data_IF_432745965163
#
_entry.id   IF_432745965163
#
_cell.length_a   1.000
_cell.length_b   1.000
_cell.length_c   1.000
_cell.angle_alpha   90.00
_cell.angle_beta   90.00
_cell.angle_gamma   90.00
#
_symmetry.space_group_name_H-M   'P 1'
#
loop_
_entity.id
_entity.type
_entity.pdbx_description
1 polymer ?
#
# COMPACT_ATOMS: atom_id res chain seq x y z
N UNK A 1 18.59 -19.84 22.22
CA UNK A 1 19.22 -19.23 22.52
C UNK A 1 19.62 -18.52 21.26
N UNK A 2 19.24 -17.36 21.01
CA UNK A 2 19.85 -16.38 19.61
C UNK A 2 21.42 -16.75 19.51
N UNK A 3 21.70 -16.68 18.04
CA UNK A 3 22.76 -16.99 18.15
C UNK A 3 23.70 -15.45 18.04
N UNK A 4 23.90 -14.49 18.97
CA UNK A 4 24.35 -13.35 18.17
C UNK A 4 25.59 -13.02 17.77
N UNK A 5 25.78 -13.23 16.59
CA UNK A 5 27.19 -12.74 15.90
C UNK A 5 28.16 -11.95 16.04
N UNK A 6 28.69 -11.43 16.89
CA UNK A 6 29.55 -10.28 17.36
C UNK A 6 30.22 -9.63 15.91
N UNK A 7 30.58 -10.38 15.31
CA UNK A 7 31.53 -9.59 14.56
C UNK A 7 31.12 -9.17 12.85
N UNK A 8 29.16 -9.29 12.60
CA UNK A 8 28.23 -9.27 11.03
C UNK A 8 27.74 -7.47 11.63
N UNK A 9 26.94 -7.25 12.77
CA UNK A 9 26.27 -6.33 13.04
C UNK A 9 25.06 -6.57 12.36
N UNK A 10 24.73 -7.82 11.64
CA UNK A 10 23.92 -7.79 11.22
C UNK A 10 22.75 -9.29 12.01
N UNK A 11 21.73 -9.25 12.37
CA UNK A 11 20.76 -9.99 12.76
C UNK A 11 20.61 -11.30 12.35
N UNK A 12 21.02 -12.45 12.05
CA UNK A 12 20.47 -12.90 11.19
C UNK A 12 19.13 -13.69 12.01
N UNK A 13 18.12 -13.01 11.10
CA UNK A 13 16.65 -13.66 11.87
C UNK A 13 15.96 -15.39 11.48
N UNK A 14 15.69 -15.84 12.00
CA UNK A 14 15.28 -17.40 11.51
C UNK A 14 14.28 -17.00 10.47
N UNK A 15 13.96 -17.91 9.35
CA UNK A 15 12.26 -17.48 8.56
C UNK A 15 11.12 -18.23 9.47
N UNK A 16 11.31 -19.23 10.81
CA UNK A 16 10.17 -19.31 11.65
C UNK A 16 10.14 -18.05 12.85
N UNK A 17 10.85 -17.25 13.15
CA UNK A 17 10.77 -16.15 13.88
C UNK A 17 9.98 -14.76 12.74
N UNK A 18 10.67 -14.48 11.76
CA UNK A 18 9.84 -14.00 11.03
C UNK A 18 8.53 -13.71 10.88
N UNK A 19 7.64 -15.29 10.63
CA UNK A 19 6.84 -15.75 10.73
C UNK A 19 5.77 -15.81 12.01
N UNK A 20 6.53 -15.57 12.69
CA UNK A 20 6.23 -15.38 14.28
C UNK A 20 5.75 -13.63 14.35
N UNK A 21 6.89 -13.16 14.03
CA UNK A 21 6.58 -11.61 14.29
C UNK A 21 5.29 -11.35 13.81
N UNK A 22 5.64 -11.25 12.08
CA UNK A 22 4.33 -10.92 11.09
C UNK A 22 2.92 -11.39 11.59
N UNK A 23 2.99 -12.50 12.39
CA UNK A 23 1.54 -13.27 12.37
C UNK A 23 1.16 -12.72 13.97
N UNK A 24 1.93 -11.63 14.50
CA UNK A 24 1.72 -11.23 15.72
C UNK A 24 1.11 -9.77 15.89
N UNK A 25 1.81 -8.77 14.71
CA UNK A 25 1.68 -8.06 14.20
C UNK A 25 0.26 -7.69 13.43
N UNK A 26 -0.23 -8.76 12.69
CA UNK A 26 -1.65 -9.24 11.79
C UNK A 26 -2.12 -9.42 12.33
N UNK A 27 -2.21 -10.15 13.21
CA UNK A 27 -3.81 -11.28 13.78
C UNK A 27 -4.01 -10.27 15.13
N UNK A 28 -3.29 -9.68 15.45
CA UNK A 28 -3.20 -8.83 17.07
C UNK A 28 -3.39 -7.48 16.54
N UNK A 29 -4.24 -6.70 15.75
CA UNK A 29 -4.24 -5.71 15.48
C UNK A 29 -4.00 -4.63 16.25
N UNK A 30 -2.57 -3.76 16.77
CA UNK A 30 -2.13 -3.22 17.43
C UNK A 30 -3.17 -1.85 17.07
N UNK A 31 -3.67 -1.74 18.87
CA UNK A 31 -5.01 -0.75 18.93
C UNK A 31 -4.13 0.98 18.48
N UNK A 32 -3.86 1.32 17.74
CA UNK A 32 -3.53 2.21 17.18
C UNK A 32 -2.46 1.31 16.08
N UNK A 33 -3.42 1.26 14.75
CA UNK A 33 -3.33 0.88 14.14
C UNK A 33 -2.77 1.76 12.62
N UNK A 34 -1.75 2.23 12.11
CA UNK A 34 -1.08 2.84 11.32
C UNK A 34 -0.09 3.77 11.66
N UNK A 35 0.98 2.80 12.02
CA UNK A 35 2.37 3.38 12.11
C UNK A 35 3.05 3.01 10.69
N UNK A 36 4.24 3.74 10.55
CA UNK A 36 5.45 3.01 9.59
C UNK A 36 5.63 1.95 9.66
N UNK A 37 5.57 0.91 10.95
CA UNK A 37 5.73 -0.40 10.96
C UNK A 37 4.61 -1.09 10.61
N UNK A 38 3.19 -0.51 10.34
CA UNK A 38 2.24 -1.39 9.79
C UNK A 38 2.24 -1.03 8.62
N UNK A 39 2.91 -0.32 7.62
CA UNK A 39 3.52 -0.27 6.14
C UNK A 39 4.42 -1.44 6.08
N UNK A 40 5.26 -0.98 6.86
CA UNK A 40 6.67 -1.93 6.19
C UNK A 40 6.36 -3.82 6.48
N UNK A 41 5.43 -3.71 7.89
CA UNK A 41 4.82 -5.10 7.68
C UNK A 41 4.30 -5.91 6.33
N UNK A 42 3.57 -4.84 5.82
CA UNK A 42 2.73 -5.44 4.68
C UNK A 42 3.42 -5.48 3.71
N UNK A 43 4.74 -4.48 3.12
CA UNK A 43 5.69 -4.96 2.58
C UNK A 43 6.46 -6.18 2.56
N UNK A 44 6.82 -6.30 4.02
CA UNK A 44 7.56 -7.85 4.19
C UNK A 44 6.65 -9.19 3.71
N UNK A 45 5.30 -8.81 4.04
CA UNK A 45 4.33 -9.74 3.70
C UNK A 45 3.66 -10.08 2.16
N UNK A 46 3.63 -8.88 1.60
CA UNK A 46 3.59 -8.96 0.11
C UNK A 46 5.14 -9.62 -0.67
N UNK A 47 6.53 -9.95 0.43
CA UNK A 47 7.09 -10.75 -0.15
C UNK A 47 7.08 -11.83 0.16
N UNK A 48 6.59 -11.83 0.81
CA UNK A 48 6.65 -13.62 1.13
C UNK A 48 5.30 -14.14 -0.04
N UNK A 49 4.18 -13.28 0.27
CA UNK A 49 3.16 -13.91 -0.77
C UNK A 49 3.53 -14.24 -2.10
N UNK A 50 4.72 -12.98 -2.59
CA UNK A 50 5.14 -13.33 -4.07
C UNK A 50 6.20 -14.59 -4.12
N UNK A 51 6.89 -14.80 -2.88
CA UNK A 51 7.93 -16.09 -3.49
C UNK A 51 6.56 -17.17 -3.13
N UNK A 52 5.42 -17.22 -2.64
CA UNK A 52 4.55 -18.43 -2.66
C UNK A 52 3.42 -18.28 -3.76
N UNK A 53 4.08 -17.52 -4.77
CA UNK A 53 2.92 -17.39 -5.88
C UNK A 53 1.62 -17.02 -5.36
N UNK A 54 1.56 -16.56 -4.18
CA UNK A 54 0.16 -15.69 -3.84
C UNK A 54 -0.42 -14.36 -4.51
N UNK A 55 -0.02 -14.23 -5.29
CA UNK A 55 -0.24 -12.91 -6.20
C UNK A 55 -1.58 -11.70 -5.31
N UNK A 56 -2.69 -12.51 -5.48
CA UNK A 56 -3.94 -11.75 -4.58
C UNK A 56 -3.64 -11.32 -3.31
N UNK A 57 -3.04 -12.17 -2.62
CA UNK A 57 -2.75 -11.47 -1.27
C UNK A 57 -1.28 -10.54 -0.91
N UNK A 58 -0.56 -10.78 -2.24
CA UNK A 58 0.82 -10.06 -2.01
C UNK A 58 -0.07 -8.71 -2.59
N UNK A 59 -0.55 -8.53 -3.79
CA UNK A 59 -1.31 -7.25 -4.41
C UNK A 59 -2.21 -6.50 -3.18
N UNK A 60 -2.94 -7.43 -2.19
CA UNK A 60 -3.78 -6.63 -1.35
C UNK A 60 -2.62 -6.07 -0.35
N UNK A 61 -1.74 -6.76 0.25
CA UNK A 61 -0.75 -6.41 1.57
C UNK A 61 0.21 -5.21 0.38
N UNK A 62 0.43 -5.31 -0.82
CA UNK A 62 1.40 -3.89 -1.36
C UNK A 62 0.45 -2.94 -1.97
N UNK A 63 -0.96 -3.06 -1.69
CA UNK A 63 -1.74 -1.83 -1.45
C UNK A 63 -1.93 -1.23 -0.23
N UNK A 64 -1.90 -1.67 0.64
CA UNK A 64 -2.05 -1.62 2.12
C UNK A 64 -1.04 -1.16 2.74
N UNK A 65 0.31 -1.50 1.95
CA UNK A 65 1.63 -0.54 2.75
C UNK A 65 1.55 0.32 2.07
N UNK A 66 0.63 1.45 1.42
CA UNK A 66 0.92 2.83 0.51
C UNK A 66 -0.41 3.81 2.22
N UNK A 67 0.26 4.47 2.07
CA UNK A 67 -0.35 6.15 2.52
C UNK A 67 -1.28 5.64 3.77
N UNK A 68 -1.11 4.56 4.30
CA UNK A 68 -1.73 4.22 5.89
C UNK A 68 -1.85 5.79 6.67
N UNK A 69 -1.20 6.95 6.95
CA UNK A 69 -0.96 7.48 7.48
C UNK A 69 -2.29 8.52 6.92
N UNK A 70 -2.66 8.99 5.83
CA UNK A 70 -3.52 9.44 4.52
C UNK A 70 -4.61 8.74 5.41
N UNK A 71 -4.83 7.61 5.16
CA UNK A 71 -6.14 6.77 5.60
C UNK A 71 -6.35 6.91 6.98
N UNK A 72 -5.52 6.96 8.13
CA UNK A 72 -5.78 7.43 9.29
C UNK A 72 -6.46 8.52 9.33
N UNK A 73 -6.37 9.80 8.84
CA UNK A 73 -6.45 10.99 9.30
C UNK A 73 -8.35 11.10 8.29
N UNK A 74 -8.21 10.27 7.51
CA UNK A 74 -9.43 9.77 6.31
C UNK A 74 -10.39 9.43 7.77
N UNK A 75 -10.34 8.54 8.37
CA UNK A 75 -11.11 8.03 9.16
C UNK A 75 -11.27 8.89 10.44
N UNK A 76 -10.08 9.31 11.33
CA UNK A 76 -10.55 10.24 12.29
C UNK A 76 -11.25 11.42 12.10
N UNK A 77 -11.27 11.97 10.24
CA UNK A 77 -11.79 13.10 9.99
C UNK A 77 -13.16 12.64 9.97
N UNK A 78 -13.64 11.31 9.41
CA UNK A 78 -14.65 11.12 9.06
C UNK A 78 -15.74 10.77 10.58
N UNK A 79 -15.04 9.98 11.78
CA UNK A 79 -15.28 10.19 13.41
C UNK A 79 -15.76 11.17 14.02
N UNK A 80 -14.81 12.43 13.23
CA UNK A 80 -15.43 13.79 13.74
C UNK A 80 -16.39 14.18 13.54
N UNK A 81 -17.06 13.86 12.40
CA UNK A 81 -17.90 14.45 11.44
C UNK A 81 -18.76 13.91 12.34
N UNK A 82 -19.27 12.22 12.29
CA UNK A 82 -19.71 11.47 13.02
C UNK A 82 -20.17 12.01 14.87
N UNK A 83 -19.65 12.49 15.24
CA UNK A 83 -19.79 12.83 16.42
C UNK A 83 -20.29 14.25 16.52
N UNK A 84 -19.49 15.17 15.54
CA UNK A 84 -19.97 16.64 15.72
C UNK A 84 -21.60 16.96 14.63
N UNK A 85 -22.18 15.67 13.61
CA UNK A 85 -23.51 16.31 12.55
C UNK A 85 -24.53 15.99 14.02
N UNK A 86 -24.61 14.89 14.70
CA UNK A 86 -26.26 14.14 15.65
C UNK A 86 -25.78 13.50 17.01
N UNK A 87 -26.13 14.94 17.52
CA UNK A 87 -25.99 14.41 19.26
C UNK A 87 -26.43 12.99 19.63
N UNK A 88 -27.60 12.56 18.76
CA UNK A 88 -28.01 11.06 19.24
C UNK A 88 -27.07 10.43 18.80
N UNK A 89 -26.50 10.14 17.50
CA UNK A 89 -25.34 9.55 17.47
C UNK A 89 -24.22 9.17 18.54
N UNK A 90 -23.61 10.50 18.42
CA UNK A 90 -23.13 10.27 19.76
C UNK A 90 -23.01 10.17 21.10
N UNK A 91 -24.59 9.70 21.84
CA UNK A 91 -24.89 9.23 22.71
C UNK A 91 -24.98 7.79 22.35
N UNK A 92 -25.59 7.20 21.05
CA UNK A 92 -25.38 5.64 20.61
C UNK A 92 -24.19 5.45 21.05
N UNK A 93 -22.68 6.24 19.94
CA UNK A 93 -22.07 5.41 20.32
C UNK A 93 -20.99 5.24 21.49
N UNK A 94 -21.52 6.29 22.25
CA UNK A 94 -20.95 5.83 23.70
C UNK A 94 -21.53 4.52 24.64
N UNK A 95 -22.75 4.72 24.38
CA UNK A 95 -23.87 3.24 25.55
C UNK A 95 -23.88 2.08 24.53
N UNK A 96 -23.66 1.95 23.26
CA UNK A 96 -23.56 0.68 22.44
C UNK A 96 -22.87 -0.35 22.62
N UNK A 97 -21.64 0.15 22.77
CA UNK A 97 -19.88 -0.51 23.38
C UNK A 97 -20.30 -1.30 24.79
N UNK A 98 -20.95 -0.58 25.81
CA UNK A 98 -21.28 -0.58 27.19
C UNK A 98 -22.08 -1.74 26.82
N UNK A 99 -23.06 -1.49 26.54
CA UNK A 99 -24.13 -2.74 26.34
C UNK A 99 -23.85 -4.10 25.27
N UNK A 100 -22.67 -3.47 24.35
CA UNK A 100 -22.12 -5.14 23.90
C UNK A 100 -21.57 -5.82 24.77
N UNK A 101 -20.99 -4.96 25.70
CA UNK A 101 -19.78 -5.62 26.71
C UNK A 101 -20.42 -6.28 28.64
N UNK A 102 -21.60 -5.60 28.59
CA UNK A 102 -22.63 -6.25 29.25
C UNK A 102 -23.22 -7.97 28.79
N UNK A 103 -23.43 -7.79 27.49
CA UNK A 103 -24.02 -8.62 26.78
C UNK A 103 -23.14 -9.97 26.16
N UNK A 104 -21.78 -9.70 25.89
CA UNK A 104 -20.98 -10.85 26.12
C UNK A 104 -19.94 -11.35 27.26
N UNK A 105 -20.42 -10.90 28.51
CA UNK A 105 -20.00 -11.64 29.68
C UNK A 105 -20.42 -12.54 30.41
N UNK A 106 -20.27 -13.90 30.85
CA UNK A 106 -20.78 -14.60 31.22
C UNK A 106 -21.13 -14.46 32.66
N UNK A 107 -21.97 -13.72 33.20
CA UNK A 107 -21.96 -13.32 34.72
C UNK A 107 -21.93 -14.31 35.48
N UNK A 108 -20.74 -13.61 37.04
CA UNK A 108 -20.38 -14.15 37.90
C UNK A 108 -21.57 -13.87 39.45
N UNK A 109 -21.98 -14.48 39.89
CA UNK A 109 -23.21 -14.39 41.03
C UNK A 109 -23.01 -13.54 42.15
N UNK A 110 -21.95 -13.02 42.35
CA UNK A 110 -21.12 -11.88 43.33
C UNK A 110 -21.27 -9.96 42.76
N UNK A 111 -21.74 -10.25 40.88
CA UNK A 111 -21.46 -8.80 41.15
C UNK A 111 -23.37 -8.34 40.52
N UNK A 112 -24.32 -8.68 40.15
CA UNK A 112 -25.40 -9.05 39.67
C UNK A 112 -26.18 -7.83 40.45
N UNK A 113 -26.01 -7.28 41.38
CA UNK A 113 -26.52 -5.90 42.14
C UNK A 113 -26.26 -5.19 40.95
N UNK A 114 -25.27 -4.87 41.18
CA UNK A 114 -24.50 -3.62 40.48
C UNK A 114 -24.75 -3.12 38.62
N UNK A 115 -24.60 -4.85 38.40
CA UNK A 115 -24.76 -5.26 36.88
C UNK A 115 -25.92 -5.13 36.67
N UNK A 116 -27.29 -5.22 37.85
CA UNK A 116 -28.75 -5.05 37.26
C UNK A 116 -28.87 -3.82 37.48
N UNK A 117 -28.44 -2.41 38.39
CA UNK A 117 -28.54 -1.45 37.78
C UNK A 117 -27.91 -0.67 36.58
N UNK A 118 -26.82 -0.96 36.29
CA UNK A 118 -26.33 -0.53 35.22
C UNK A 118 -27.14 -1.28 33.63
N UNK A 119 -27.34 -2.56 33.87
CA UNK A 119 -28.48 -2.58 32.56
C UNK A 119 -29.60 -2.49 32.72
N UNK A 120 -30.20 -2.09 33.81
CA UNK A 120 -31.51 -1.56 33.41
C UNK A 120 -31.85 -0.34 33.17
N UNK A 121 -30.93 0.39 33.44
CA UNK A 121 -30.94 1.53 33.05
C UNK A 121 -30.50 1.88 31.89
N UNK A 122 -29.37 0.69 30.96
CA UNK A 122 -28.57 1.00 29.72
C UNK A 122 -29.86 0.37 29.15
N UNK A 123 -30.51 -1.05 28.97
CA UNK A 123 -31.93 -1.07 28.41
C UNK A 123 -32.56 -0.05 28.27
N UNK A 124 -33.07 0.53 29.13
CA UNK A 124 -34.47 1.78 29.16
C UNK A 124 -33.65 2.64 28.01
N UNK A 125 -32.28 3.29 28.22
CA UNK A 125 -31.68 4.03 27.40
C UNK A 125 -31.65 3.58 25.75
N UNK A 126 -31.40 2.45 25.84
CA UNK A 126 -31.22 1.77 24.42
C UNK A 126 -32.61 1.21 23.73
N UNK A 127 -33.66 1.18 24.40
CA UNK A 127 -34.93 1.11 24.05
C UNK A 127 -35.31 2.21 23.43
N UNK A 128 -34.96 3.90 23.98
CA UNK A 128 -35.20 5.13 23.77
C UNK A 128 -34.16 5.11 22.31
N UNK A 129 -33.11 4.57 22.04
CA UNK A 129 -32.40 5.06 21.54
C UNK A 129 -32.53 4.08 20.20
N UNK A 130 -33.27 2.84 19.91
CA UNK A 130 -33.97 2.22 18.94
C UNK A 130 -34.64 3.15 18.40
N UNK A 131 -35.62 3.80 19.05
CA UNK A 131 -37.24 4.32 18.20
C UNK A 131 -36.46 5.36 17.33
N UNK A 132 -34.93 6.10 17.27
CA UNK A 132 -34.85 6.46 16.62
C UNK A 132 -34.04 5.96 15.52
N UNK A 133 -34.30 5.93 13.83
CA UNK A 133 -33.85 4.82 13.33
C UNK A 133 -32.27 5.48 12.75
N UNK A 134 -31.47 5.18 13.26
CA UNK A 134 -29.97 6.11 12.72
C UNK A 134 -29.57 4.25 11.99
N UNK A 135 -29.69 4.95 10.59
CA UNK A 135 -28.81 4.44 9.59
C UNK A 135 -27.40 3.88 9.88
N UNK A 136 -27.31 2.88 10.31
CA UNK A 136 -25.61 2.69 10.95
C UNK A 136 -25.06 2.05 10.04
N UNK A 137 -25.43 1.73 8.56
CA UNK A 137 -24.51 1.27 7.61
C UNK A 137 -23.93 2.22 6.87
N UNK A 138 -22.89 1.72 7.39
CA UNK A 138 -21.54 2.62 7.15
C UNK A 138 -21.45 2.23 5.10
N UNK A 139 -21.46 3.37 4.27
CA UNK A 139 -21.47 3.36 2.57
C UNK A 139 -20.16 1.92 2.70
N UNK A 140 -20.10 1.57 1.71
CA UNK A 140 -19.07 0.17 1.06
C UNK A 140 -17.89 0.59 1.28
N UNK A 141 -17.66 2.31 0.63
CA UNK A 141 -16.10 2.39 0.38
C UNK A 141 -16.10 2.47 1.76
N UNK A 142 -16.79 2.84 2.91
CA UNK A 142 -16.01 3.84 4.29
C UNK A 142 -15.50 2.65 5.25
N UNK A 143 -15.94 1.44 4.90
CA UNK A 143 -15.44 0.01 5.48
C UNK A 143 -14.44 -0.44 5.02
N UNK A 144 -14.00 -0.15 3.94
CA UNK A 144 -12.58 -0.72 3.51
C UNK A 144 -11.49 1.00 4.16
N UNK A 145 -12.08 1.55 4.62
CA UNK A 145 -11.34 2.83 5.20
C UNK A 145 -10.60 2.46 6.25
N UNK A 146 -11.61 1.75 7.27
CA UNK A 146 -11.45 1.34 8.49
C UNK A 146 -9.67 0.12 8.62
N UNK A 147 -9.09 0.27 9.64
CA UNK A 147 -7.95 -1.15 9.82
C UNK A 147 -9.19 -1.77 10.50
N UNK A 148 -9.95 -3.08 9.98
CA UNK A 148 -10.81 -4.02 10.50
C UNK A 148 -10.59 -5.19 10.25
N UNK A 149 -10.77 -5.96 10.28
CA UNK A 149 -11.03 -7.31 9.82
C UNK A 149 -11.93 -7.72 8.59
N UNK A 150 -12.63 -6.45 8.37
CA UNK A 150 -13.59 -6.48 6.70
C UNK A 150 -12.36 -5.90 5.92
N UNK A 151 -10.97 -5.79 6.62
CA UNK A 151 -10.04 -4.61 5.54
C UNK A 151 -9.16 -6.28 5.40
N UNK A 152 -9.12 -6.99 3.88
CA UNK A 152 -8.66 -8.28 4.09
C UNK A 152 -8.72 -8.39 2.28
N UNK A 153 -8.03 -9.41 1.64
CA UNK A 153 -7.93 -9.53 0.52
C UNK A 153 -9.18 -9.90 -0.42
N UNK A 154 -10.08 -11.14 0.28
CA UNK A 154 -11.42 -11.14 -0.33
C UNK A 154 -12.33 -9.84 -0.51
N UNK A 155 -12.37 -9.01 0.12
CA UNK A 155 -13.25 -7.74 -0.19
C UNK A 155 -12.51 -6.85 -1.12
N UNK A 156 -11.22 -6.83 -0.86
CA UNK A 156 -10.24 -6.37 -1.75
C UNK A 156 -10.60 -6.40 -3.43
N UNK A 157 -10.38 -7.70 -3.80
CA UNK A 157 -11.42 -8.43 -4.91
C UNK A 157 -12.15 -8.03 -5.44
N UNK A 158 -13.39 -7.95 -4.75
CA UNK A 158 -14.62 -7.26 -4.45
C UNK A 158 -14.94 -5.87 -5.15
N UNK A 159 -13.68 -5.36 -4.58
CA UNK A 159 -14.10 -3.78 -4.71
C UNK A 159 -13.10 -3.86 -5.97
N UNK A 160 -12.28 -4.05 -6.28
CA UNK A 160 -11.35 -4.65 -7.88
C UNK A 160 -12.34 -4.55 -8.73
N UNK A 161 -13.64 -6.08 -8.58
CA UNK A 161 -14.27 -6.28 -9.72
C UNK A 161 -15.22 -5.31 -9.55
N UNK A 162 -15.90 -4.17 -8.73
CA UNK A 162 -16.69 -3.16 -9.15
C UNK A 162 -16.08 -1.92 -9.65
N UNK A 163 -14.65 -1.80 -10.36
CA UNK A 163 -13.91 -0.78 -10.63
C UNK A 163 -14.55 -0.78 -12.32
N UNK A 164 -14.48 0.46 -12.62
CA UNK A 164 -15.09 0.72 -14.45
C UNK A 164 -14.26 -0.22 -14.86
N UNK A 165 -14.89 -0.80 -15.85
CA UNK A 165 -13.95 -1.80 -17.24
C UNK A 165 -12.65 -1.36 -18.02
N UNK A 166 -13.19 -0.32 -18.25
CA UNK A 166 -11.79 1.06 -18.42
C UNK A 166 -11.10 1.22 -17.66
N UNK A 167 -10.74 0.99 -16.41
CA UNK A 167 -9.83 1.50 -15.23
C UNK A 167 -8.87 0.04 -15.32
N UNK A 168 -7.33 0.44 -15.49
CA UNK A 168 -6.27 -0.36 -15.09
C UNK A 168 -5.59 0.74 -13.83
N UNK A 169 -5.33 0.08 -12.92
CA UNK A 169 -4.50 1.00 -11.50
C UNK A 169 -3.53 0.22 -11.69
N UNK A 170 -2.28 0.68 -11.94
CA UNK A 170 -0.61 0.60 -12.06
C UNK A 170 -0.15 1.09 -10.60
N UNK A 171 0.41 0.18 -9.68
CA UNK A 171 0.65 0.87 -8.64
C UNK A 171 2.26 0.09 -8.70
N UNK A 172 3.40 1.23 -8.16
CA UNK A 172 4.92 1.41 -8.22
C UNK A 172 5.26 1.04 -6.63
N UNK A 173 5.58 -0.08 -5.96
CA UNK A 173 5.82 0.10 -4.33
C UNK A 173 7.34 -0.19 -4.36
N UNK A 174 8.04 0.74 -3.58
CA UNK A 174 9.43 0.00 -2.96
C UNK A 174 9.40 -0.79 -2.22
N UNK A 175 10.48 -1.99 -2.55
CA UNK A 175 10.20 -3.24 -1.04
C UNK A 175 10.86 -2.57 -0.24
N UNK A 176 10.23 -3.49 0.61
CA UNK A 176 10.77 -3.10 2.49
C UNK A 176 12.23 -3.08 2.47
N UNK A 177 12.84 -1.68 3.12
CA UNK A 177 13.58 -0.81 3.90
C UNK A 177 13.25 -0.69 5.16
N UNK A 178 14.74 -1.52 5.64
CA UNK A 178 14.48 -1.36 7.34
C UNK A 178 14.81 0.09 7.90
N UNK A 179 15.70 1.36 7.15
CA UNK A 179 16.15 2.14 7.06
C UNK A 179 15.09 3.21 6.77
N UNK A 180 13.51 2.73 6.35
CA UNK A 180 12.34 3.98 6.25
C UNK A 180 11.90 4.40 7.85
N UNK A 181 11.89 3.23 8.85
CA UNK A 181 11.57 4.15 10.02
C UNK A 181 12.58 4.31 11.20
N UNK A 182 14.03 4.26 10.48
CA UNK A 182 15.37 4.15 11.52
C UNK A 182 16.04 5.69 10.52
N UNK A 183 15.89 5.83 9.52
CA UNK A 183 16.87 7.00 9.27
C UNK A 183 15.73 8.08 8.53
N UNK A 184 16.68 9.41 8.48
CA UNK A 184 15.67 10.83 7.70
C UNK A 184 15.37 10.29 6.15
N UNK A 185 14.16 10.51 5.51
CA UNK A 185 14.21 10.30 3.72
C UNK A 185 15.71 10.25 3.48
N UNK A 186 16.33 11.71 3.37
CA UNK A 186 17.41 11.91 2.74
C UNK A 186 18.44 10.57 2.33
N UNK A 187 18.88 10.11 3.86
CA UNK A 187 19.45 8.74 3.84
C UNK A 187 18.77 7.52 3.31
N UNK A 188 17.92 7.08 3.12
CA UNK A 188 17.47 6.10 2.67
C UNK A 188 16.99 5.95 0.80
N UNK A 189 16.29 7.43 0.58
CA UNK A 189 15.66 7.40 -0.57
C UNK A 189 16.37 6.60 -1.60
N UNK A 190 17.54 6.70 -1.75
CA UNK A 190 18.45 5.84 -2.90
C UNK A 190 18.82 4.43 -2.83
N UNK A 191 18.52 3.82 -1.44
CA UNK A 191 18.43 2.71 -1.18
C UNK A 191 17.66 2.20 -1.78
N UNK A 192 17.33 1.96 -3.21
CA UNK A 192 16.15 1.46 -3.98
C UNK A 192 16.55 0.17 -4.53
N UNK A 193 16.51 -1.30 -4.71
CA UNK A 193 17.58 -2.48 -4.83
C UNK A 193 16.21 -2.91 -5.97
N UNK A 194 14.94 -3.26 -5.71
CA UNK A 194 13.92 -3.54 -7.00
C UNK A 194 13.00 -2.01 -6.77
N UNK A 195 11.62 -2.42 -7.33
CA UNK A 195 10.10 -2.24 -7.56
C UNK A 195 9.54 -3.30 -7.76
N UNK A 196 8.45 -3.27 -6.67
CA UNK A 196 7.21 -3.87 -7.10
C UNK A 196 5.91 -3.59 -8.36
N UNK A 197 6.08 -3.76 -9.48
CA UNK A 197 4.73 -3.23 -10.52
C UNK A 197 3.86 -4.05 -10.15
N UNK A 198 2.78 -3.41 -9.73
CA UNK A 198 1.25 -4.25 -9.51
C UNK A 198 -0.14 -3.70 -10.28
N UNK A 199 -0.35 -4.52 -10.70
CA UNK A 199 -1.42 -4.17 -12.21
C UNK A 199 -3.09 -4.48 -11.58
N UNK A 200 -3.74 -3.73 -11.01
CA UNK A 200 -4.86 -4.10 -10.69
C UNK A 200 -5.99 -3.69 -11.73
N UNK A 201 -6.43 -4.72 -12.35
CA UNK A 201 -8.03 -4.29 -13.55
C UNK A 201 -8.49 -5.82 -12.60
N UNK A 202 -9.84 -5.11 -13.47
CA UNK A 202 -11.27 -6.55 -13.42
C UNK A 202 -11.72 -7.19 -14.99
N UNK A 203 -10.34 -6.61 -15.73
CA UNK A 203 -11.04 -6.91 -17.21
C UNK A 203 -10.35 -8.63 -17.20
N UNK A 204 -9.37 -9.16 -16.66
CA UNK A 204 -9.28 -10.23 -17.09
C UNK A 204 -9.68 -11.19 -15.80
N UNK A 205 -10.42 -11.03 -14.58
CA UNK A 205 -10.65 -11.87 -13.30
C UNK A 205 -11.78 -12.53 -13.45
N UNK A 206 -12.54 -11.82 -14.63
CA UNK A 206 -13.89 -13.16 -15.63
C UNK A 206 -13.12 -14.43 -16.06
N UNK A 207 -11.80 -13.83 -16.98
CA UNK A 207 -11.44 -14.86 -18.08
C UNK A 207 -10.37 -15.98 -17.32
N UNK A 208 -9.36 -15.56 -15.99
CA UNK A 208 -8.90 -16.25 -16.18
C UNK A 208 -8.36 -17.07 -14.59
N UNK A 209 -9.26 -16.27 -13.87
CA UNK A 209 -8.69 -16.68 -12.65
C UNK A 209 -7.55 -16.03 -11.95
N UNK A 210 -6.94 -15.37 -13.08
CA UNK A 210 -5.90 -14.17 -12.58
C UNK A 210 -6.22 -13.21 -12.25
N UNK A 211 -5.93 -12.74 -10.87
CA UNK A 211 -5.96 -11.92 -9.96
C UNK A 211 -5.17 -10.40 -10.70
N UNK A 212 -5.43 -9.45 -9.75
CA UNK A 212 -3.63 -8.70 -9.62
C UNK A 212 -2.58 -9.59 -10.16
N UNK A 213 -1.92 -8.45 -10.77
CA UNK A 213 -0.78 -9.01 -11.41
C UNK A 213 0.46 -8.10 -10.69
N UNK A 214 1.30 -8.52 -9.52
CA UNK A 214 2.82 -8.16 -9.48
C UNK A 214 3.91 -8.90 -9.85
N UNK A 215 4.52 -8.03 -10.31
CA UNK A 215 6.23 -8.30 -10.67
C UNK A 215 7.10 -7.75 -9.99
N UNK A 216 8.15 -7.90 -9.46
CA UNK A 216 9.85 -7.37 -8.83
C UNK A 216 10.28 -7.08 -10.11
N UNK A 217 10.64 -5.91 -10.25
CA UNK A 217 11.72 -4.96 -11.34
C UNK A 217 12.95 -4.47 -10.90
N UNK A 218 14.12 -5.30 -10.68
CA UNK A 218 15.25 -5.06 -10.08
C UNK A 218 15.80 -3.40 -10.23
N UNK A 219 16.63 -3.06 -9.66
CA UNK A 219 17.20 -2.07 -9.96
C UNK A 219 17.98 -2.04 -11.17
N UNK A 220 18.46 -1.17 -12.38
CA UNK A 220 19.19 -1.33 -13.19
C UNK A 220 20.31 -1.11 -13.16
N UNK A 221 21.42 -2.21 -12.33
CA UNK A 221 22.27 -2.29 -12.24
C UNK A 221 23.09 -3.40 -13.36
N UNK A 222 23.74 -2.52 -14.45
CA UNK A 222 24.68 -3.28 -15.52
C UNK A 222 25.79 -4.00 -15.28
N UNK A 223 26.59 -3.21 -14.50
CA UNK A 223 28.21 -3.61 -13.64
C UNK A 223 28.34 -3.38 -12.45
N UNK A 224 28.88 -4.19 -11.62
CA UNK A 224 29.39 -4.05 -10.09
C UNK A 224 30.03 -2.75 -10.01
N UNK A 225 29.91 -1.96 -9.02
CA UNK A 225 30.33 -0.75 -8.79
C UNK A 225 29.59 0.77 -9.52
N UNK A 226 28.57 0.27 -10.73
CA UNK A 226 27.53 1.13 -11.20
C UNK A 226 26.34 1.55 -10.29
N UNK A 227 25.59 3.28 -10.02
CA UNK A 227 25.11 3.67 -9.23
C UNK A 227 23.66 3.30 -9.34
N UNK A 228 23.07 3.29 -8.96
CA UNK A 228 21.75 2.47 -9.35
C UNK A 228 20.88 3.97 -10.27
N UNK A 229 19.87 3.45 -11.09
CA UNK A 229 19.27 4.41 -12.06
C UNK A 229 18.72 5.97 -11.24
N UNK A 230 18.01 5.37 -10.08
CA UNK A 230 17.24 6.05 -8.67
C UNK A 230 18.16 7.27 -8.30
N UNK A 231 19.23 6.62 -7.66
CA UNK A 231 20.46 7.57 -7.31
C UNK A 231 21.19 9.05 -8.67
N UNK A 232 21.02 8.47 -10.25
CA UNK A 232 21.17 9.35 -11.08
C UNK A 232 19.74 10.72 -11.06
N UNK A 233 18.89 9.71 -11.24
CA UNK A 233 17.63 10.74 -11.26
C UNK A 233 17.29 11.67 -10.22
N UNK A 234 17.86 11.18 -8.92
CA UNK A 234 17.88 12.13 -7.80
C UNK A 234 18.39 12.72 -7.71
N UNK A 235 20.04 12.39 -8.32
CA UNK A 235 20.76 14.05 -8.87
C UNK A 235 20.63 15.00 -9.51
N UNK A 236 19.75 13.91 -10.50
CA UNK A 236 19.36 15.44 -11.87
C UNK A 236 18.51 16.07 -10.64
N UNK A 237 17.14 15.79 -10.46
CA UNK A 237 16.39 16.64 -9.40
C UNK A 237 16.87 17.67 -8.60
N UNK A 238 18.07 17.36 -7.68
CA UNK A 238 18.89 18.36 -7.13
C UNK A 238 19.52 19.36 -7.75
N UNK A 239 20.06 18.77 -8.76
CA UNK A 239 20.57 19.71 -9.52
C UNK A 239 20.17 20.63 -10.18
N UNK A 240 18.68 19.96 -10.58
CA UNK A 240 17.27 21.28 -10.97
C UNK A 240 17.04 22.15 -9.96
N UNK A 241 16.71 21.56 -9.11
CA UNK A 241 16.35 22.60 -7.93
C UNK A 241 17.60 23.69 -7.58
N UNK A 242 18.52 23.34 -7.11
CA UNK A 242 19.32 24.42 -7.01
C UNK A 242 19.66 24.92 -8.24
N UNK A 243 19.57 24.91 -9.34
CA UNK A 243 19.84 25.45 -10.72
C UNK A 243 18.61 26.48 -10.66
N UNK A 244 17.35 26.26 -10.37
CA UNK A 244 16.25 27.14 -10.51
C UNK A 244 16.13 28.10 -9.05
N UNK A 245 16.58 27.90 -7.81
CA UNK A 245 16.65 28.34 -7.14
C UNK A 245 17.61 29.56 -7.21
N UNK A 246 18.81 29.70 -7.64
CA UNK A 246 19.76 30.30 -8.32
C UNK A 246 19.16 31.75 -9.38
N UNK A 247 18.55 30.95 -10.07
CA UNK A 247 17.35 31.79 -10.84
C UNK A 247 17.50 33.46 -10.57
N UNK A 248 16.66 33.99 -9.18
CA UNK A 248 16.55 35.46 -8.76
C UNK A 248 17.99 36.09 -8.75
N UNK A 249 18.69 35.22 -8.49
CA UNK A 249 20.53 35.96 -8.16
C UNK A 249 20.98 35.87 -9.55
N UNK A 250 20.19 35.95 -10.62
CA UNK A 250 20.84 36.24 -12.33
C UNK A 250 21.33 37.96 -12.56
N UNK A 251 22.15 38.40 -12.82
CA UNK A 251 22.52 39.66 -12.81
C UNK A 251 23.08 40.16 -14.00
N UNK A 252 23.88 39.09 -14.85
CA UNK A 252 24.45 39.75 -16.12
C UNK A 252 24.27 38.77 -16.90
N UNK A 253 24.26 38.81 -18.40
CA UNK A 253 23.72 37.84 -19.48
C UNK A 253 25.09 36.66 -19.52
N UNK A 254 25.84 36.95 -19.29
CA UNK A 254 26.57 35.39 -18.87
C UNK A 254 26.46 34.79 -18.16
N UNK A 255 25.84 35.07 -16.63
CA UNK A 255 24.88 34.43 -15.86
C UNK A 255 23.77 33.69 -16.25
N UNK A 256 22.81 34.06 -17.12
CA UNK A 256 21.76 34.63 -17.50
C UNK A 256 22.07 33.03 -19.17
N UNK A 257 22.97 33.13 -19.51
CA UNK A 257 23.68 32.30 -20.69
C UNK A 257 23.97 30.88 -20.29
N UNK A 258 24.87 30.76 -19.16
CA UNK A 258 25.45 30.18 -18.28
C UNK A 258 24.10 28.94 -17.48
N UNK A 259 23.07 29.44 -17.42
CA UNK A 259 21.92 29.15 -16.63
C UNK A 259 21.19 28.40 -17.42
N UNK A 260 20.86 28.89 -18.73
CA UNK A 260 20.25 28.35 -20.06
C UNK A 260 20.80 26.88 -20.29
N UNK A 261 22.44 27.20 -20.31
CA UNK A 261 23.18 26.30 -21.39
C UNK A 261 23.33 24.78 -19.82
N UNK A 262 23.39 25.02 -18.03
CA UNK A 262 22.75 24.08 -17.65
C UNK A 262 21.74 23.40 -17.77
N UNK A 263 20.55 23.77 -17.69
CA UNK A 263 19.16 23.54 -17.84
C UNK A 263 19.15 22.70 -19.23
N UNK A 264 19.62 23.04 -20.19
CA UNK A 264 19.56 22.36 -21.75
C UNK A 264 20.18 20.88 -21.14
N UNK A 265 21.39 21.26 -20.32
CA UNK A 265 22.46 19.29 -20.25
C UNK A 265 21.75 19.01 -19.36
N UNK A 266 20.58 19.36 -17.90
CA UNK A 266 19.70 18.95 -17.23
C UNK A 266 19.27 17.98 -18.19
N UNK A 267 17.86 18.79 -19.00
CA UNK A 267 17.08 18.00 -19.98
C UNK A 267 17.44 17.47 -21.27
N UNK A 268 18.76 17.02 -21.55
CA UNK A 268 19.17 16.06 -22.29
C UNK A 268 19.66 14.92 -21.45
N UNK A 269 20.46 14.77 -20.34
CA UNK A 269 20.38 13.82 -19.49
C UNK A 269 19.24 13.12 -18.66
N UNK A 270 18.23 13.78 -18.23
CA UNK A 270 17.39 13.57 -17.98
C UNK A 270 16.17 12.35 -19.37
N UNK A 271 16.35 13.49 -20.10
CA UNK A 271 15.62 12.43 -21.35
C UNK A 271 16.68 10.99 -21.73
N UNK A 272 18.35 11.11 -21.57
CA UNK A 272 18.82 9.84 -21.61
C UNK A 272 18.41 8.93 -20.69
N UNK A 273 18.42 9.60 -19.35
CA UNK A 273 18.21 8.65 -17.81
C UNK A 273 16.19 7.58 -18.39
N UNK A 274 15.45 8.78 -18.43
CA UNK A 274 14.24 8.02 -18.99
C UNK A 274 14.16 6.93 -20.10
N UNK A 275 15.31 6.98 -20.81
CA UNK A 275 15.46 6.17 -22.38
C UNK A 275 15.87 4.79 -21.69
N UNK A 276 17.20 4.78 -20.94
CA UNK A 276 17.05 3.84 -20.09
C UNK A 276 16.21 3.30 -19.10
N UNK A 277 15.41 4.39 -18.44
CA UNK A 277 14.53 3.24 -17.54
C UNK A 277 13.41 2.95 -18.76
N UNK A 278 12.94 3.34 -19.98
CA UNK A 278 11.96 2.42 -21.12
C UNK A 278 12.37 1.30 -21.31
N UNK A 279 13.75 1.64 -21.97
CA UNK A 279 14.42 0.40 -23.00
C UNK A 279 14.80 -1.08 -22.11
N UNK A 280 16.30 -0.62 -21.17
CA UNK A 280 16.59 -0.95 -20.32
C UNK A 280 15.99 -2.12 -19.54
N UNK A 281 15.80 -1.06 -18.21
CA UNK A 281 15.02 -1.31 -16.80
C UNK A 281 13.40 -1.81 -16.85
N UNK A 282 12.43 -1.14 -17.56
CA UNK A 282 11.34 -1.89 -17.57
C UNK A 282 11.24 -2.69 -18.80
N UNK A 283 11.92 -2.43 -19.87
CA UNK A 283 11.74 -3.13 -20.84
C UNK A 283 11.19 -4.09 -21.43
N UNK A 284 10.48 -4.94 -21.31
CA UNK A 284 9.48 -5.63 -21.38
C UNK A 284 8.33 -5.82 -20.91
N UNK A 285 8.35 -5.42 -19.71
CA UNK A 285 6.85 -5.09 -18.40
C UNK A 285 6.55 -4.09 -18.51
N UNK A 286 7.11 -3.18 -20.00
CA UNK A 286 6.58 -1.20 -20.30
C UNK A 286 5.05 -1.92 -20.74
N UNK A 287 4.95 -3.07 -21.32
CA UNK A 287 3.83 -3.56 -21.54
C UNK A 287 2.31 -3.41 -20.54
N UNK A 288 2.73 -3.40 -19.64
CA UNK A 288 1.98 -3.87 -18.20
C UNK A 288 1.48 -2.27 -18.08
N UNK A 289 2.38 -1.35 -18.41
CA UNK A 289 1.83 0.13 -18.53
C UNK A 289 0.72 0.59 -19.72
N UNK A 290 1.00 -0.31 -20.74
CA UNK A 290 0.23 -0.34 -21.56
C UNK A 290 -0.96 -0.49 -21.35
N UNK A 291 -2.56 0.36 -21.24
CA UNK A 291 -3.90 -0.06 -21.45
C UNK A 291 -4.22 -1.18 -22.20
N UNK A 292 -5.53 -1.24 -22.05
CA UNK A 292 -6.28 -2.44 -22.87
C UNK A 292 -5.86 -2.31 -24.10
N UNK A 293 -5.66 -4.00 -24.31
CA UNK A 293 -5.72 -4.50 -25.77
C UNK A 293 -7.32 -5.04 -26.26
N UNK A 294 -8.05 -3.58 -26.94
CA UNK A 294 -9.57 -4.01 -27.06
C UNK A 294 -9.89 -5.00 -27.96
N UNK A 295 -9.23 -5.64 -28.69
CA UNK A 295 -9.51 -6.73 -29.71
C UNK A 295 -9.55 -8.46 -28.93
N UNK A 296 -10.67 -8.81 -28.66
CA UNK A 296 -11.03 -10.07 -28.53
C UNK A 296 -9.93 -11.26 -29.13
N UNK A 297 -10.19 -10.79 -30.66
CA UNK A 297 -9.82 -11.51 -32.07
C UNK A 297 -7.92 -11.82 -32.32
N UNK A 298 -7.75 -10.49 -31.87
CA UNK A 298 -6.36 -10.49 -31.35
C UNK A 298 -5.95 -11.49 -30.31
N UNK A 299 -6.84 -10.93 -29.32
CA UNK A 299 -5.77 -12.01 -27.84
C UNK A 299 -5.87 -13.46 -28.13
N UNK A 300 -6.93 -13.78 -28.52
CA UNK A 300 -7.10 -15.57 -29.20
C UNK A 300 -6.32 -15.56 -29.96
N UNK A 301 -6.08 -15.18 -30.99
CA UNK A 301 -4.81 -15.56 -31.89
C UNK A 301 -3.32 -15.56 -30.93
N UNK A 302 -2.99 -14.49 -30.55
CA UNK A 302 -1.91 -14.48 -29.78
C UNK A 302 -1.59 -15.81 -28.47
N UNK A 303 -2.85 -16.06 -27.92
CA UNK A 303 -2.86 -17.40 -27.22
C UNK A 303 -2.82 -18.49 -27.73
N UNK A 304 -3.15 -18.54 -28.71
CA UNK A 304 -3.30 -20.16 -29.90
C UNK A 304 -1.56 -20.01 -30.26
N UNK A 305 -0.93 -19.18 -30.34
CA UNK A 305 0.15 -18.95 -31.16
C UNK A 305 0.88 -19.39 -30.02
N UNK A 306 0.83 -19.04 -29.37
CA UNK A 306 1.70 -18.78 -27.66
C UNK A 306 1.61 -20.43 -27.17
N UNK A 307 0.48 -21.06 -27.29
CA UNK A 307 0.08 -22.05 -26.64
C UNK A 307 0.55 -23.33 -27.77
N UNK A 308 0.74 -22.86 -28.84
CA UNK A 308 1.17 -23.64 -30.33
C UNK A 308 2.83 -24.00 -30.32
N UNK A 309 3.61 -22.14 -29.76
CA UNK A 309 5.18 -22.65 -29.76
C UNK A 309 5.21 -23.43 -28.26
N UNK A 310 4.19 -22.91 -27.36
CA UNK A 310 5.09 -23.88 -26.19
C UNK A 310 4.85 -25.82 -26.17
N UNK A 311 3.76 -26.14 -26.79
CA UNK A 311 3.36 -27.52 -27.32
C UNK A 311 4.91 -27.89 -28.74
N UNK A 312 4.94 -26.90 -29.36
CA UNK A 312 5.95 -27.38 -29.90
C UNK A 312 7.73 -27.47 -29.08
N UNK A 313 8.13 -27.18 -28.18
CA UNK A 313 9.11 -26.39 -27.52
C UNK A 313 9.13 -27.96 -26.78
N UNK A 314 7.97 -28.20 -26.16
CA UNK A 314 8.19 -29.53 -25.30
C UNK A 314 7.63 -30.96 -26.05
#
# INVERSE_FOLDING_TARGET
MEDFDVFTNEIEYTKPFYANVLNKYVKDVPSTPSGPNYQSSRKLYAEECLGENNEADCAFYLSESVSASLRTLAVYRDEQLRTTGDKIQKVTNYVKPIQDLIDSQPISKNDEKILDFISSEAHQTAEILSKFKIDDDLPFYKQYMRFSSENNTENFLKILKKLPKEWTIIQLTAPYNPNENLKPLNEYRCEIDSIYLSMFTNDYLDFNSVGPLTVEIPANVIKEGEQPLFKELFSLLEENYKTIDNAPFLNNKRLVQNYWSKREDIDLRMKSVINVMDKEWLGGWTSLLTGKLQDETLRNKVIKLVDATISDWG
#
